data_IF_434438029641
#
_entry.id   IF_434438029641
#
_cell.length_a   1.000
_cell.length_b   1.000
_cell.length_c   1.000
_cell.angle_alpha   90.00
_cell.angle_beta   90.00
_cell.angle_gamma   90.00
#
_symmetry.space_group_name_H-M   'P 1'
#
loop_
_entity.id
_entity.type
_entity.pdbx_description
1 polymer ?
#
# COMPACT_ATOMS: atom_id res chain seq x y z
N UNK A 1 -20.75 -10.31 -14.28
CA UNK A 1 -19.79 -11.41 -14.05
C UNK A 1 -19.62 -11.47 -12.93
N UNK A 2 -20.17 -12.69 -12.35
CA UNK A 2 -20.70 -12.97 -10.95
C UNK A 2 -19.65 -14.52 -10.84
N UNK A 3 -18.81 -14.06 -9.51
CA UNK A 3 -18.20 -14.70 -8.44
C UNK A 3 -19.02 -15.95 -8.01
N UNK A 4 -19.03 -16.97 -7.90
CA UNK A 4 -19.42 -18.35 -7.42
C UNK A 4 -19.11 -18.79 -5.91
N UNK A 5 -19.62 -17.62 -5.28
CA UNK A 5 -19.57 -18.09 -3.81
C UNK A 5 -21.04 -17.53 -3.58
N UNK A 6 -22.05 -18.63 -2.66
CA UNK A 6 -23.29 -18.72 -2.00
C UNK A 6 -23.39 -17.20 -1.18
N UNK A 7 -24.36 -16.49 -1.50
CA UNK A 7 -24.84 -15.37 -0.50
C UNK A 7 -24.20 -14.03 -0.94
N UNK A 8 -24.09 -13.33 -2.40
CA UNK A 8 -24.06 -11.91 -2.34
C UNK A 8 -23.14 -11.15 -1.74
N UNK A 9 -21.53 -11.35 -2.17
CA UNK A 9 -20.44 -11.03 -2.49
C UNK A 9 -19.62 -9.72 -2.09
N UNK A 10 -20.88 -8.67 -1.40
CA UNK A 10 -19.77 -7.59 -0.66
C UNK A 10 -20.76 -7.51 0.66
N UNK A 11 -20.86 -8.19 1.59
CA UNK A 11 -20.87 -7.71 2.82
C UNK A 11 -19.73 -8.70 3.34
N UNK A 12 -18.65 -9.51 2.59
CA UNK A 12 -17.39 -10.00 3.59
C UNK A 12 -16.49 -8.97 3.63
N UNK A 13 -16.54 -8.28 2.36
CA UNK A 13 -15.59 -7.40 2.19
C UNK A 13 -16.07 -5.89 2.31
N UNK A 14 -17.10 -5.38 2.77
CA UNK A 14 -17.68 -4.04 3.33
C UNK A 14 -18.97 -4.30 4.15
N UNK A 15 -18.51 -4.34 5.60
CA UNK A 15 -19.08 -4.47 6.78
C UNK A 15 -18.49 -3.72 7.50
N UNK A 16 -19.55 -3.02 8.34
CA UNK A 16 -19.08 -2.39 9.85
C UNK A 16 -18.20 -2.36 9.96
N UNK A 17 -17.01 -3.87 10.28
CA UNK A 17 -15.90 -4.04 10.98
C UNK A 17 -14.77 -3.93 10.11
N UNK A 18 -15.02 -3.96 8.87
CA UNK A 18 -13.79 -3.43 7.63
C UNK A 18 -13.88 -2.20 7.05
N UNK A 19 -14.95 -1.58 7.07
CA UNK A 19 -15.39 -0.63 6.46
C UNK A 19 -14.36 0.69 6.38
N UNK A 20 -13.69 0.76 7.64
CA UNK A 20 -12.71 1.86 8.37
C UNK A 20 -11.41 1.26 7.70
N UNK A 21 -11.43 0.10 6.57
CA UNK A 21 -10.10 -0.09 6.21
C UNK A 21 -9.89 0.99 4.27
N UNK A 22 -11.24 1.06 4.02
CA UNK A 22 -11.27 1.04 2.57
C UNK A 22 -10.75 2.70 2.21
N UNK A 23 -11.10 3.90 3.11
CA UNK A 23 -10.64 5.44 3.09
C UNK A 23 -8.85 5.49 3.49
N UNK A 24 -8.46 4.51 4.13
CA UNK A 24 -7.56 4.32 3.75
C UNK A 24 -6.32 3.71 2.54
N UNK A 25 -6.82 3.13 2.46
CA UNK A 25 -6.58 1.74 0.90
C UNK A 25 -6.31 3.53 -0.05
N UNK A 26 -7.67 4.02 -0.27
CA UNK A 26 -7.82 5.04 -1.46
C UNK A 26 -6.98 6.18 -0.92
N UNK A 27 -6.92 6.36 -0.02
CA UNK A 27 -5.98 7.28 0.15
C UNK A 27 -4.65 7.57 0.01
N UNK A 28 -3.80 6.06 0.47
CA UNK A 28 -2.29 5.70 -0.27
C UNK A 28 -1.98 5.46 -1.32
N UNK A 29 -3.35 5.02 -2.79
CA UNK A 29 -3.43 4.72 -3.93
C UNK A 29 -3.04 6.20 -4.39
N UNK A 30 -4.14 7.34 -4.12
CA UNK A 30 -3.93 8.75 -5.08
C UNK A 30 -2.67 8.93 -4.44
N UNK A 31 -2.17 8.71 -2.89
CA UNK A 31 -0.58 9.47 -2.61
C UNK A 31 0.60 9.07 -3.42
N UNK A 32 0.42 7.62 -3.21
CA UNK A 32 1.74 6.33 -4.78
C UNK A 32 1.24 6.78 -6.19
N UNK A 33 0.18 7.28 -6.71
CA UNK A 33 0.02 7.89 -8.04
C UNK A 33 0.99 9.63 -8.17
N UNK A 34 0.68 10.12 -6.75
CA UNK A 34 1.80 11.21 -7.07
C UNK A 34 3.17 11.42 -6.67
N UNK A 35 3.32 10.23 -5.79
CA UNK A 35 4.78 10.27 -5.48
C UNK A 35 5.22 8.98 -6.85
N UNK A 36 4.57 8.64 -7.62
CA UNK A 36 4.79 8.08 -8.64
C UNK A 36 5.38 9.04 -9.98
N UNK A 37 4.40 10.32 -10.21
CA UNK A 37 4.87 10.99 -10.86
C UNK A 37 5.52 12.08 -10.72
N UNK A 38 6.42 11.77 -9.18
CA UNK A 38 7.28 12.99 -8.81
C UNK A 38 8.61 12.04 -8.84
N UNK A 39 8.25 10.88 -8.97
CA UNK A 39 9.79 9.58 -8.64
C UNK A 39 10.26 10.28 -10.25
N UNK A 40 10.07 10.40 -11.23
CA UNK A 40 10.62 10.26 -12.34
C UNK A 40 11.83 10.99 -12.84
N UNK A 41 11.50 12.22 -12.19
CA UNK A 41 12.23 13.25 -11.90
C UNK A 41 13.07 13.45 -10.57
N UNK A 42 12.97 12.28 -9.27
CA UNK A 42 13.96 12.30 -8.69
C UNK A 42 15.63 11.89 -8.79
N UNK A 43 16.21 12.21 -9.40
CA UNK A 43 17.40 12.11 -9.85
C UNK A 43 18.44 11.37 -8.95
N UNK A 44 18.39 10.38 -8.21
CA UNK A 44 19.33 9.99 -8.01
C UNK A 44 19.72 9.35 -6.55
N UNK A 45 18.67 8.67 -5.75
CA UNK A 45 18.38 8.68 -4.31
C UNK A 45 17.90 7.96 -3.84
N UNK A 46 16.39 8.05 -4.22
CA UNK A 46 14.93 8.05 -3.71
C UNK A 46 13.77 6.85 -3.59
N UNK A 47 14.75 6.02 -5.47
CA UNK A 47 13.85 5.13 -6.30
C UNK A 47 13.84 4.14 -4.99
N UNK A 48 14.19 3.57 -4.46
CA UNK A 48 14.60 2.68 -2.91
C UNK A 48 12.87 2.76 -2.24
N UNK A 49 12.73 4.11 -1.76
CA UNK A 49 11.73 4.49 -0.97
C UNK A 49 11.03 3.87 -1.62
N UNK A 50 10.57 4.46 -3.19
CA UNK A 50 9.20 4.70 -3.66
C UNK A 50 9.11 3.12 -3.95
N UNK A 51 9.80 2.26 -4.38
CA UNK A 51 9.63 0.88 -4.69
C UNK A 51 8.89 0.04 -3.15
N UNK A 52 9.62 0.63 -2.11
CA UNK A 52 9.06 -0.02 -1.02
C UNK A 52 7.96 0.85 -0.41
N UNK A 53 7.54 2.05 -0.75
CA UNK A 53 6.51 2.55 -0.76
C UNK A 53 5.22 1.68 -1.57
N UNK A 54 5.56 1.57 -2.53
CA UNK A 54 4.46 0.58 -3.86
C UNK A 54 4.49 -0.66 -3.21
N UNK A 55 5.51 -1.62 -2.64
CA UNK A 55 5.42 -2.64 -1.83
C UNK A 55 4.32 -2.18 -0.64
N UNK A 56 4.34 -2.06 0.03
CA UNK A 56 3.55 -1.46 1.42
C UNK A 56 2.32 -1.14 0.95
N UNK A 57 2.01 -0.44 -0.10
CA UNK A 57 0.74 -0.04 -0.26
C UNK A 57 0.05 -1.92 -1.42
N UNK A 58 0.79 -2.33 -1.56
CA UNK A 58 0.43 -3.68 -2.23
C UNK A 58 -0.24 -4.45 -1.04
N UNK A 59 0.46 -4.37 0.13
CA UNK A 59 0.39 -5.51 1.49
C UNK A 59 -0.25 -4.85 2.08
N UNK A 60 -1.07 -3.46 2.07
CA UNK A 60 -2.14 -2.80 2.24
C UNK A 60 -3.15 -3.12 1.96
N UNK A 61 -3.23 -3.62 0.58
CA UNK A 61 -4.44 -3.62 -0.16
C UNK A 61 -4.85 -5.52 -0.35
N UNK A 62 -4.20 -6.34 0.14
CA UNK A 62 -4.58 -7.56 0.09
C UNK A 62 -5.56 -7.87 0.80
N UNK A 63 -6.45 -9.00 0.28
CA UNK A 63 -8.03 -9.10 0.60
C UNK A 63 -7.68 -9.98 1.79
N UNK A 64 -6.47 -10.74 2.34
CA UNK A 64 -6.44 -11.71 3.45
C UNK A 64 -6.75 -10.79 4.42
N UNK A 65 -6.56 -8.96 4.50
CA UNK A 65 -7.15 -8.83 5.93
C UNK A 65 -8.76 -8.66 5.96
N UNK A 66 -9.13 -8.12 5.14
CA UNK A 66 -10.52 -8.00 5.69
C UNK A 66 -11.44 -9.46 5.82
N UNK A 67 -10.72 -10.15 4.82
CA UNK A 67 -10.78 -11.75 5.00
C UNK A 67 -11.04 -12.63 6.49
N UNK A 68 -9.91 -11.94 6.88
CA UNK A 68 -9.45 -12.31 8.61
C UNK A 68 -10.28 -11.73 9.60
N UNK A 69 -10.69 -10.73 9.39
CA UNK A 69 -11.44 -9.96 10.56
C UNK A 69 -12.91 -10.23 9.82
N UNK A 70 -13.35 -10.71 8.98
CA UNK A 70 -14.95 -10.94 8.62
C UNK A 70 -15.14 -12.34 9.08
N UNK A 71 -14.12 -13.15 9.33
CA UNK A 71 -14.02 -14.68 9.80
C UNK A 71 -13.98 -14.71 11.05
N UNK A 72 -13.64 -13.75 11.36
CA UNK A 72 -13.13 -14.18 12.87
C UNK A 72 -12.19 -14.71 13.21
N UNK A 73 -11.20 -15.20 12.37
CA UNK A 73 -10.29 -15.69 13.22
C UNK A 73 -9.01 -15.26 13.53
N UNK A 74 -9.03 -14.34 13.46
CA UNK A 74 -7.48 -13.49 13.81
C UNK A 74 -7.60 -11.83 13.73
N UNK A 75 -8.97 -11.38 14.14
CA UNK A 75 -9.13 -9.88 13.44
C UNK A 75 -8.27 -8.70 14.09
N UNK A 76 -8.10 -8.73 15.35
CA UNK A 76 -6.86 -8.16 16.25
C UNK A 76 -5.23 -7.64 15.36
N UNK A 77 -4.86 -9.36 14.82
CA UNK A 77 -3.80 -9.63 14.09
C UNK A 77 -3.92 -8.99 12.79
N UNK A 78 -4.88 -9.02 11.98
CA UNK A 78 -5.47 -8.43 10.69
C UNK A 78 -5.12 -6.81 10.71
N UNK A 79 -5.99 -6.01 11.39
CA UNK A 79 -6.04 -5.01 11.80
C UNK A 79 -4.38 -3.99 12.12
N UNK A 80 -4.00 -4.80 12.78
CA UNK A 80 -2.67 -4.70 13.54
C UNK A 80 -1.84 -4.40 12.24
N UNK A 81 -1.83 -5.66 11.45
CA UNK A 81 -1.04 -5.97 9.95
C UNK A 81 -1.18 -4.64 9.26
N UNK A 82 -2.67 -4.78 8.60
CA UNK A 82 -3.34 -3.24 7.99
C UNK A 82 -2.46 -2.10 8.35
N UNK A 83 -2.62 -1.47 9.78
CA UNK A 83 -1.67 -0.35 10.27
C UNK A 83 -0.31 -0.39 10.24
N UNK A 84 0.36 -1.31 10.57
CA UNK A 84 1.57 -1.16 10.13
C UNK A 84 2.03 -1.33 8.94
N UNK A 85 1.22 -1.94 7.70
CA UNK A 85 1.56 -1.29 6.31
C UNK A 85 1.34 0.32 5.97
N UNK A 86 0.25 0.78 6.30
CA UNK A 86 -0.42 1.68 6.10
C UNK A 86 0.73 3.09 6.90
N UNK A 87 1.43 2.96 8.12
CA UNK A 87 2.39 3.53 8.92
C UNK A 87 3.59 3.68 7.99
N UNK A 88 4.23 2.25 7.44
CA UNK A 88 5.37 1.94 6.89
C UNK A 88 5.16 2.68 5.26
N UNK A 89 4.02 2.53 5.02
CA UNK A 89 3.91 3.56 3.62
C UNK A 89 3.82 4.84 3.81
N UNK A 90 2.84 5.75 5.21
CA UNK A 90 3.17 7.22 4.93
C UNK A 90 4.93 7.39 5.27
N UNK A 91 5.11 6.63 6.23
CA UNK A 91 6.59 7.11 6.36
C UNK A 91 7.68 7.30 5.09
N UNK A 92 7.25 6.55 4.45
CA UNK A 92 8.18 5.82 3.13
C UNK A 92 7.95 7.36 1.97
N UNK A 93 6.54 7.21 2.09
CA UNK A 93 6.10 8.43 1.30
C UNK A 93 6.72 9.72 1.66
N UNK A 94 6.50 10.18 2.98
CA UNK A 94 7.50 11.18 3.63
C UNK A 94 8.17 11.82 3.39
N UNK A 95 9.10 10.58 3.27
CA UNK A 95 10.41 10.79 2.90
C UNK A 95 10.92 11.14 1.70
N UNK A 96 10.43 10.37 0.95
CA UNK A 96 9.94 10.91 -1.02
C UNK A 96 9.44 12.75 -1.16
N UNK A 97 8.35 12.52 -0.71
CA UNK A 97 8.25 14.39 -0.56
C UNK A 97 8.52 15.40 -0.22
N UNK A 98 9.76 14.74 0.82
CA UNK A 98 10.65 15.86 1.31
C UNK A 98 12.23 15.80 0.39
N UNK A 99 11.72 15.06 -0.31
CA UNK A 99 12.71 14.93 -1.48
C UNK A 99 14.36 14.56 -1.40
N UNK A 100 14.74 14.44 -0.13
CA UNK A 100 15.86 13.74 0.45
C UNK A 100 15.74 12.49 1.61
N UNK A 101 16.67 11.40 1.67
CA UNK A 101 16.92 10.61 2.87
C UNK A 101 18.34 11.09 3.93
N UNK A 102 18.11 11.27 5.36
CA UNK A 102 18.98 10.98 6.21
C UNK A 102 19.30 9.52 6.60
N UNK A 103 20.21 9.66 7.57
CA UNK A 103 20.69 7.71 7.58
C UNK A 103 19.68 7.60 8.58
N UNK A 104 18.69 7.79 9.08
CA UNK A 104 17.55 7.40 9.80
C UNK A 104 16.46 6.82 9.07
N UNK A 105 16.13 7.48 7.69
CA UNK A 105 15.10 7.36 6.74
C UNK A 105 15.84 5.44 6.17
N UNK A 106 17.13 5.77 6.31
CA UNK A 106 17.71 4.91 5.54
C UNK A 106 17.90 3.67 6.28
N UNK A 107 18.08 3.51 7.70
CA UNK A 107 17.68 2.36 8.51
C UNK A 107 16.27 2.07 8.09
N UNK A 108 15.78 2.64 8.26
CA UNK A 108 13.78 2.46 8.80
C UNK A 108 13.99 1.78 7.23
N UNK A 109 14.30 2.23 5.91
CA UNK A 109 14.26 1.75 4.88
C UNK A 109 14.79 -0.27 4.68
N UNK A 110 15.95 -0.35 5.35
CA UNK A 110 16.59 -1.57 5.26
C UNK A 110 15.78 -2.07 6.20
N UNK A 111 15.24 -1.68 7.00
CA UNK A 111 14.11 -2.67 8.88
C UNK A 111 13.10 -2.94 7.31
N UNK A 112 12.19 -1.89 6.77
CA UNK A 112 11.07 -2.62 5.69
C UNK A 112 11.59 -3.32 5.22
N UNK A 113 12.60 -3.22 4.01
CA UNK A 113 12.41 -3.83 3.61
C UNK A 113 12.87 -5.67 3.52
N UNK A 114 13.82 -5.87 4.76
CA UNK A 114 13.99 -7.17 5.40
C UNK A 114 12.18 -7.54 5.93
N UNK A 115 11.46 -7.19 6.31
CA UNK A 115 10.48 -7.04 7.40
C UNK A 115 9.59 -7.32 6.39
N UNK A 116 9.16 -6.94 4.96
CA UNK A 116 8.18 -7.05 4.12
C UNK A 116 9.02 -7.02 2.61
N UNK A 117 9.35 -8.22 2.07
CA UNK A 117 10.14 -8.59 0.91
C UNK A 117 9.38 -9.61 -0.06
N UNK A 118 7.77 -9.43 0.56
CA UNK A 118 7.51 -10.15 -0.73
C UNK A 118 7.04 -8.66 -2.28
N UNK A 119 6.95 -9.54 -3.75
CA UNK A 119 7.52 -8.99 -4.56
C UNK A 119 8.64 -8.08 -4.89
N UNK A 120 9.86 -8.74 -4.97
CA UNK A 120 11.12 -7.83 -5.22
C UNK A 120 10.93 -7.09 -6.54
N UNK A 121 10.32 -7.15 -7.48
CA UNK A 121 10.24 -6.94 -8.65
C UNK A 121 9.13 -5.52 -8.78
N UNK A 122 8.09 -5.10 -7.89
CA UNK A 122 7.30 -3.92 -7.67
C UNK A 122 8.11 -2.85 -8.54
N UNK A 123 7.76 -2.40 -9.84
CA UNK A 123 7.99 -1.12 -10.12
C UNK A 123 6.98 0.36 -9.85
N UNK A 124 7.48 0.92 -9.10
CA UNK A 124 6.38 2.02 -9.14
C UNK A 124 6.13 3.00 -9.70
N UNK A 125 6.46 2.62 -11.26
CA UNK A 125 6.24 3.35 -12.23
C UNK A 125 4.51 2.47 -12.74
N UNK A 126 4.28 1.38 -12.63
CA UNK A 126 2.78 1.39 -12.83
C UNK A 126 1.66 1.90 -12.15
N UNK A 127 1.87 2.64 -10.89
CA UNK A 127 1.16 3.54 -10.32
C UNK A 127 0.79 4.65 -11.27
N UNK A 128 2.04 5.30 -12.28
CA UNK A 128 1.95 6.65 -12.80
C UNK A 128 0.52 6.38 -13.66
N UNK A 129 0.15 5.39 -14.54
CA UNK A 129 -0.88 5.62 -15.62
C UNK A 129 -2.36 5.56 -15.00
N UNK A 130 -2.95 6.47 -15.24
CA UNK A 130 -4.15 6.77 -15.28
C UNK A 130 -4.47 8.00 -16.59
N UNK A 131 -3.51 8.56 -16.98
CA UNK A 131 -3.40 9.71 -18.51
C UNK A 131 -3.61 8.87 -19.61
N UNK A 132 -4.53 8.72 -19.94
CA UNK A 132 -4.41 7.88 -21.14
C UNK A 132 -5.66 7.23 -21.62
N UNK A 133 -6.47 7.44 -21.55
CA UNK A 133 -7.80 7.20 -22.87
C UNK A 133 -9.19 7.69 -22.41
N UNK A 134 -9.29 9.13 -22.46
CA UNK A 134 -10.91 9.35 -22.90
C UNK A 134 -10.49 10.84 -24.01
N UNK A 135 -10.54 10.25 -25.03
CA UNK A 135 -10.73 11.27 -26.41
C UNK A 135 -12.43 10.89 -26.55
#
# INVERSE_FOLDING_TARGET
>A
ESSWGEGGGHYTWNNDTNRWMWPHIHAAERMMERLAAVGNDLAGGLGDFLRQAARELLLLQASDWPFLVSTGQAPDYAARRFQEHLARFHRLAAVVLRGFADPSDRQLLKVVAEQDNPFEFVDFRWFAEREGFAS
#
